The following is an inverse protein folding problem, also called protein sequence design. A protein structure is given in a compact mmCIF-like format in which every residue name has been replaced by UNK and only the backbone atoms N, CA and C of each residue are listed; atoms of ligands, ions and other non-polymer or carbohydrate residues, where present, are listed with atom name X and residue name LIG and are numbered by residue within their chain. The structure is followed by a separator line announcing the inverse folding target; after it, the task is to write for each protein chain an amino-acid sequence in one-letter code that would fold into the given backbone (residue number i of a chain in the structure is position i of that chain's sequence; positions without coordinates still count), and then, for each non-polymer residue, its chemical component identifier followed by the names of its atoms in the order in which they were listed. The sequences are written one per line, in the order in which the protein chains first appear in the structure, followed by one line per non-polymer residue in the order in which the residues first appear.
data_IF_466926542180
#
_entry.id   IF_466926542180
#
_cell.length_a   1.000
_cell.length_b   1.000
_cell.length_c   1.000
_cell.angle_alpha   90.00
_cell.angle_beta   90.00
_cell.angle_gamma   90.00
#
_symmetry.space_group_name_H-M   'P 1'
#
loop_
_entity.id
_entity.type
_entity.pdbx_description
1 polymer ?
#
# COMPACT_ATOMS: atom_id res chain seq x y z
N UNK A 1 -11.19 13.22 -19.15
CA UNK A 1 -12.64 13.97 -18.59
C UNK A 1 -13.19 14.53 -19.49
N UNK A 2 -13.87 13.74 -20.65
CA UNK A 2 -14.76 14.18 -21.94
C UNK A 2 -16.22 13.34 -21.30
N UNK A 3 -15.75 12.27 -20.72
CA UNK A 3 -17.39 11.82 -20.29
C UNK A 3 -17.80 11.84 -19.14
N UNK A 4 -17.31 12.66 -18.03
CA UNK A 4 -17.41 12.93 -16.87
C UNK A 4 -17.54 15.01 -16.80
N UNK A 5 -18.30 15.19 -17.38
CA UNK A 5 -18.16 17.19 -17.47
C UNK A 5 -20.10 17.07 -16.94
N UNK A 6 -20.02 18.80 -17.66
CA UNK A 6 -21.33 19.51 -16.48
C UNK A 6 -22.68 19.30 -17.49
N UNK A 7 -22.71 18.51 -18.44
CA UNK A 7 -23.92 17.83 -18.61
C UNK A 7 -24.80 16.89 -18.24
N UNK A 8 -23.32 16.17 -16.94
CA UNK A 8 -23.73 14.75 -16.38
C UNK A 8 -24.49 15.70 -14.71
N UNK A 9 -24.25 16.83 -14.62
CA UNK A 9 -25.09 17.41 -13.32
C UNK A 9 -26.12 17.17 -12.61
N UNK A 10 -27.25 17.65 -13.65
CA UNK A 10 -28.41 16.86 -13.67
C UNK A 10 -28.96 15.81 -13.23
N UNK A 11 -28.10 14.82 -13.38
CA UNK A 11 -28.03 13.24 -13.13
C UNK A 11 -27.58 12.86 -11.92
N UNK A 12 -26.26 13.30 -11.94
CA UNK A 12 -25.62 13.36 -10.53
C UNK A 12 -26.18 14.20 -9.34
N UNK A 13 -27.01 15.32 -9.59
CA UNK A 13 -27.70 15.51 -8.16
C UNK A 13 -29.02 14.83 -8.11
N UNK A 14 -29.51 14.27 -8.99
CA UNK A 14 -30.70 13.47 -9.04
C UNK A 14 -30.08 11.87 -8.20
N UNK A 15 -29.30 11.68 -8.14
CA UNK A 15 -28.62 10.49 -7.51
C UNK A 15 -28.12 10.84 -6.32
N UNK A 16 -27.69 11.95 -5.61
CA UNK A 16 -27.81 12.66 -4.61
C UNK A 16 -29.22 12.86 -3.70
N UNK A 17 -30.21 12.80 -4.80
CA UNK A 17 -31.35 13.26 -4.09
C UNK A 17 -32.26 12.14 -3.69
N UNK A 18 -31.86 11.12 -4.88
CA UNK A 18 -32.29 9.77 -4.35
C UNK A 18 -31.48 8.72 -3.17
N UNK A 19 -30.31 8.87 -2.68
CA UNK A 19 -28.99 9.07 -1.70
C UNK A 19 -29.87 9.70 0.12
N UNK A 20 -30.16 10.94 -0.49
CA UNK A 20 -30.82 11.53 0.50
C UNK A 20 -32.39 11.04 1.16
N UNK A 21 -33.61 10.47 -0.49
CA UNK A 21 -34.56 9.90 0.31
C UNK A 21 -34.57 8.55 1.10
N UNK A 22 -33.82 7.83 0.45
CA UNK A 22 -33.06 6.62 1.47
C UNK A 22 -33.16 6.72 3.06
N UNK A 23 -34.10 6.00 3.49
CA UNK A 23 -33.90 6.12 5.48
C UNK A 23 -32.58 5.80 5.06
N UNK A 24 -31.84 4.67 5.02
CA UNK A 24 -30.81 3.66 5.08
C UNK A 24 -29.46 4.47 4.77
N UNK A 25 -29.51 5.23 3.71
CA UNK A 25 -28.45 6.06 3.28
C UNK A 25 -28.12 7.97 3.08
N UNK A 26 -29.36 8.10 3.75
CA UNK A 26 -29.66 9.80 3.81
C UNK A 26 -28.60 10.79 4.43
N UNK A 27 -27.94 9.77 5.79
CA UNK A 27 -26.88 10.27 6.93
C UNK A 27 -25.60 10.18 6.32
N UNK A 28 -25.48 9.74 5.20
CA UNK A 28 -23.85 9.62 4.29
C UNK A 28 -24.29 9.88 2.69
N UNK A 29 -25.28 10.63 2.35
CA UNK A 29 -25.76 10.86 1.42
C UNK A 29 -24.76 11.19 0.27
N UNK A 30 -24.22 12.53 0.94
CA UNK A 30 -22.89 13.45 0.01
C UNK A 30 -22.02 12.48 0.34
N UNK A 31 -21.48 12.02 0.97
CA UNK A 31 -20.20 10.87 1.16
C UNK A 31 -20.16 9.95 0.00
N UNK A 32 -21.28 8.71 -0.02
CA UNK A 32 -21.48 7.96 -0.59
C UNK A 32 -21.76 8.76 -2.26
N UNK A 33 -21.71 9.65 -2.50
CA UNK A 33 -22.41 10.34 -4.06
C UNK A 33 -20.64 10.95 -4.18
N UNK A 34 -20.04 11.17 -3.43
CA UNK A 34 -18.67 11.42 -3.83
C UNK A 34 -17.39 10.86 -3.64
N UNK A 35 -17.72 9.41 -2.84
CA UNK A 35 -16.96 8.47 -3.40
C UNK A 35 -17.50 7.60 -5.07
N UNK A 36 -18.61 7.84 -5.38
CA UNK A 36 -19.13 7.40 -6.68
C UNK A 36 -18.95 8.43 -7.80
N UNK A 37 -18.44 9.75 -7.33
CA UNK A 37 -17.92 10.87 -8.59
C UNK A 37 -16.44 10.30 -8.81
N UNK A 38 -15.82 10.40 -7.42
CA UNK A 38 -14.34 10.21 -7.33
C UNK A 38 -14.04 8.70 -8.33
N UNK A 39 -14.77 7.80 -8.24
CA UNK A 39 -14.53 6.10 -8.80
C UNK A 39 -14.64 6.39 -10.52
N UNK A 40 -15.87 7.13 -10.84
CA UNK A 40 -16.19 7.72 -12.20
C UNK A 40 -15.25 8.18 -13.24
N UNK A 41 -14.64 9.11 -11.96
CA UNK A 41 -13.04 10.12 -12.78
C UNK A 41 -12.29 9.43 -12.97
N UNK A 42 -11.73 8.29 -11.68
CA UNK A 42 -10.74 7.47 -11.40
C UNK A 42 -10.67 6.44 -12.64
N UNK A 43 -11.22 5.99 -13.06
CA UNK A 43 -11.89 5.17 -14.10
C UNK A 43 -11.53 5.71 -15.61
N UNK A 44 -12.00 6.97 -15.45
CA UNK A 44 -12.16 7.79 -16.77
C UNK A 44 -10.78 7.76 -17.22
N UNK A 45 -9.92 8.60 -16.60
CA UNK A 45 -8.36 8.78 -16.19
C UNK A 45 -7.74 7.29 -16.25
N UNK A 46 -7.83 6.34 -15.92
CA UNK A 46 -7.02 4.93 -15.96
C UNK A 46 -7.59 4.43 -17.15
N UNK A 47 -8.49 4.30 -17.62
CA UNK A 47 -9.12 4.27 -19.29
C UNK A 47 -8.36 4.95 -20.78
N UNK A 48 -8.65 6.39 -20.33
CA UNK A 48 -7.37 7.26 -20.96
C UNK A 48 -5.55 6.60 -20.91
N UNK A 49 -5.17 6.38 -19.65
CA UNK A 49 -4.04 5.94 -19.64
C UNK A 49 -3.94 4.97 -20.66
N UNK A 50 -4.49 3.97 -20.46
CA UNK A 50 -4.26 2.75 -21.12
C UNK A 50 -4.78 2.39 -22.32
N UNK A 51 -5.41 3.34 -23.17
CA UNK A 51 -5.44 3.68 -24.67
C UNK A 51 -4.52 4.57 -24.99
N UNK A 52 -3.88 5.13 -24.62
CA UNK A 52 -2.83 6.07 -24.68
C UNK A 52 -1.73 5.61 -25.36
N UNK A 53 -1.78 5.70 -27.03
CA UNK A 53 -0.66 5.06 -27.89
C UNK A 53 0.44 6.18 -27.49
N UNK A 54 0.69 6.90 -27.12
CA UNK A 54 1.22 7.54 -26.27
C UNK A 54 2.77 6.96 -25.86
N UNK A 55 1.56 6.70 -24.35
CA UNK A 55 2.36 6.11 -23.03
C UNK A 55 2.52 4.55 -23.46
N UNK A 56 1.98 3.99 -24.76
CA UNK A 56 2.30 2.56 -25.20
C UNK A 56 3.67 2.48 -25.63
N UNK A 57 3.98 4.02 -26.50
CA UNK A 57 4.95 4.22 -27.12
C UNK A 57 6.35 4.57 -26.28
N UNK A 58 6.45 5.55 -25.35
CA UNK A 58 7.17 5.50 -24.31
C UNK A 58 7.57 4.51 -23.89
N UNK A 59 7.01 3.98 -23.34
CA UNK A 59 7.13 2.34 -22.50
C UNK A 59 7.19 0.83 -23.45
N UNK A 60 7.11 1.33 -24.59
CA UNK A 60 7.63 0.02 -25.58
C UNK A 60 8.42 -0.83 -25.28
N UNK A 61 8.55 -1.94 -25.60
CA UNK A 61 9.91 -2.78 -26.01
C UNK A 61 10.95 -1.64 -26.49
N UNK A 62 10.92 -1.07 -27.34
CA UNK A 62 11.77 -0.59 -28.52
C UNK A 62 11.91 0.59 -27.82
N UNK A 63 11.75 1.24 -26.80
CA UNK A 63 11.96 2.20 -26.19
C UNK A 63 12.40 1.73 -24.87
N UNK A 64 12.20 1.04 -24.09
CA UNK A 64 12.98 0.15 -23.19
C UNK A 64 14.25 -0.68 -23.41
N UNK A 65 14.17 -1.25 -24.46
CA UNK A 65 15.58 -1.85 -25.19
C UNK A 65 16.55 -0.66 -25.42
N UNK A 66 16.31 0.14 -25.68
CA UNK A 66 17.22 1.67 -26.06
C UNK A 66 17.43 2.30 -24.84
N UNK A 67 16.83 2.24 -23.92
CA UNK A 67 17.09 2.88 -22.47
C UNK A 67 18.47 2.73 -22.04
N UNK A 68 19.22 1.37 -22.22
CA UNK A 68 20.58 0.58 -21.30
C UNK A 68 21.80 1.65 -22.40
N UNK A 69 21.82 1.84 -23.82
CA UNK A 69 22.42 2.90 -24.25
C UNK A 69 22.02 4.15 -24.30
N UNK A 70 20.65 4.53 -24.33
CA UNK A 70 20.25 6.24 -23.33
C UNK A 70 21.12 6.33 -22.32
N UNK A 71 21.23 5.52 -21.22
CA UNK A 71 21.80 5.91 -19.91
C UNK A 71 22.87 6.03 -19.87
N UNK A 72 23.72 5.05 -20.77
CA UNK A 72 24.97 4.61 -20.89
C UNK A 72 25.99 6.31 -21.52
N UNK A 73 25.05 6.88 -22.63
CA UNK A 73 25.47 8.10 -22.82
C UNK A 73 25.11 9.69 -22.01
N UNK A 74 24.25 9.23 -21.69
CA UNK A 74 24.43 10.39 -20.59
C UNK A 74 25.30 10.63 -19.54
N UNK A 75 25.41 9.08 -18.68
CA UNK A 75 25.81 8.81 -17.51
C UNK A 75 27.39 8.51 -17.40
N UNK A 76 27.97 7.74 -18.83
CA UNK A 76 29.07 7.26 -18.80
C UNK A 76 29.70 5.55 -18.70
N UNK A 77 28.65 5.50 -18.10
CA UNK A 77 28.39 3.66 -16.81
C UNK A 77 28.38 2.98 -18.09
N UNK A 78 29.80 2.11 -18.39
CA UNK A 78 29.53 1.22 -19.24
C UNK A 78 29.59 -0.36 -18.94
N UNK A 79 29.38 -0.53 -17.18
CA UNK A 79 28.40 -1.69 -17.14
C UNK A 79 27.22 -0.54 -15.91
N UNK A 80 26.15 -1.74 -15.63
CA UNK A 80 25.32 -1.94 -14.56
C UNK A 80 25.93 -2.62 -13.48
N UNK A 81 25.62 -2.20 -12.01
CA UNK A 81 25.75 -3.14 -11.14
C UNK A 81 24.60 -3.95 -10.59
N UNK A 82 24.87 -5.24 -10.93
CA UNK A 82 23.84 -6.27 -10.39
C UNK A 82 24.13 -6.48 -8.46
N UNK A 83 23.18 -5.91 -8.17
CA UNK A 83 23.39 -6.45 -6.43
C UNK A 83 22.44 -7.18 -6.22
N UNK A 84 23.02 -8.19 -5.06
CA UNK A 84 22.25 -9.63 -4.71
C UNK A 84 23.88 -10.34 -3.70
N UNK A 85 23.49 -11.60 -3.74
CA UNK A 85 24.30 -12.12 -2.74
C UNK A 85 26.06 -11.80 -2.68
N UNK A 86 26.36 -11.16 -4.50
CA UNK A 86 27.29 -10.73 -4.89
C UNK A 86 27.15 -9.47 -5.61
N UNK A 87 28.06 -8.41 -5.55
CA UNK A 87 27.62 -7.61 -6.47
C UNK A 87 28.73 -8.22 -7.83
N UNK A 88 28.06 -8.30 -8.93
CA UNK A 88 28.53 -7.77 -10.72
C UNK A 88 28.41 -7.37 -11.66
N UNK A 89 28.92 -6.99 -12.69
CA UNK A 89 28.65 -5.96 -13.80
C UNK A 89 27.86 -6.55 -14.63
N UNK A 90 27.01 -5.83 -15.28
CA UNK A 90 26.29 -6.12 -16.53
C UNK A 90 26.30 -5.15 -17.40
N UNK A 91 26.63 -5.24 -18.77
CA UNK A 91 27.09 -5.12 -19.62
C UNK A 91 26.02 -4.14 -20.26
N UNK A 92 26.26 -3.01 -21.06
CA UNK A 92 24.97 -2.57 -21.73
C UNK A 92 24.31 -3.30 -22.53
N UNK A 93 25.24 -3.87 -23.14
CA UNK A 93 24.60 -5.16 -24.53
C UNK A 93 23.93 -5.98 -23.68
N UNK A 94 24.56 -7.07 -22.60
CA UNK A 94 24.00 -7.66 -22.12
C UNK A 94 22.06 -7.29 -21.70
N UNK A 95 22.09 -6.23 -20.86
CA UNK A 95 20.80 -5.65 -20.19
C UNK A 95 19.81 -5.24 -21.47
N UNK A 96 20.69 -4.91 -22.45
CA UNK A 96 19.66 -4.77 -23.94
C UNK A 96 18.76 -5.96 -24.21
N UNK A 97 20.07 -6.81 -24.61
CA UNK A 97 19.47 -7.78 -25.47
C UNK A 97 18.59 -8.98 -24.42
N UNK A 98 18.17 -8.58 -23.13
CA UNK A 98 17.17 -9.02 -22.21
C UNK A 98 16.01 -8.65 -22.78
N UNK A 99 16.30 -7.01 -22.83
CA UNK A 99 14.67 -6.34 -23.19
C UNK A 99 14.39 -6.07 -24.63
N UNK A 100 15.42 -6.62 -25.49
CA UNK A 100 15.04 -6.68 -26.99
C UNK A 100 14.69 -8.45 -27.60
N UNK A 101 14.62 -9.22 -26.45
CA UNK A 101 14.06 -10.84 -26.91
C UNK A 101 12.86 -11.21 -26.93
N UNK A 102 12.24 -11.66 -28.19
CA UNK A 102 11.30 -11.80 -28.43
C UNK A 102 10.51 -13.16 -28.36
N UNK A 103 11.52 -14.09 -28.52
CA UNK A 103 11.14 -15.94 -27.79
C UNK A 103 10.96 -16.13 -26.35
N UNK A 104 10.71 -17.34 -25.50
CA UNK A 104 11.13 -17.56 -24.48
C UNK A 104 12.51 -18.00 -24.34
N UNK A 105 12.70 -18.55 -25.70
CA UNK A 105 14.30 -19.62 -25.88
C UNK A 105 15.23 -18.11 -26.14
N UNK A 106 15.13 -16.97 -26.75
CA UNK A 106 15.67 -15.68 -26.72
C UNK A 106 15.90 -15.01 -25.22
N UNK A 107 14.73 -15.31 -24.91
CA UNK A 107 15.27 -14.47 -23.37
C UNK A 107 15.91 -14.87 -22.21
N UNK A 108 15.64 -16.87 -22.15
CA UNK A 108 16.38 -17.80 -21.40
C UNK A 108 17.90 -17.88 -22.06
N UNK A 109 18.19 -17.70 -23.07
CA UNK A 109 19.99 -17.44 -23.70
C UNK A 109 20.30 -16.06 -22.98
N UNK A 110 19.54 -14.97 -23.04
CA UNK A 110 19.83 -13.84 -22.83
C UNK A 110 20.16 -13.77 -21.15
N UNK A 111 19.23 -14.69 -20.46
CA UNK A 111 19.36 -14.48 -19.10
C UNK A 111 20.63 -15.40 -18.82
N UNK A 112 21.18 -16.44 -19.07
CA UNK A 112 22.34 -17.45 -19.09
C UNK A 112 23.41 -16.72 -19.68
N UNK A 113 23.47 -16.35 -20.71
CA UNK A 113 24.46 -15.33 -21.37
C UNK A 113 24.88 -14.08 -20.03
N UNK A 114 23.93 -13.20 -19.74
CA UNK A 114 23.73 -12.51 -18.69
C UNK A 114 24.47 -12.90 -17.24
N UNK A 115 24.41 -14.29 -17.03
CA UNK A 115 24.22 -15.21 -15.67
C UNK A 115 23.26 -15.14 -14.51
N UNK A 116 22.27 -14.25 -14.59
CA UNK A 116 21.23 -13.46 -13.96
C UNK A 116 20.85 -14.79 -13.04
N UNK A 117 20.83 -13.81 -12.19
CA UNK A 117 20.64 -14.74 -10.55
C UNK A 117 19.24 -14.52 -10.14
N UNK A 118 18.79 -15.71 -9.69
CA UNK A 118 16.96 -15.41 -9.31
C UNK A 118 16.43 -14.52 -8.36
N UNK A 119 17.77 -13.51 -7.55
CA UNK A 119 17.09 -12.76 -6.81
C UNK A 119 18.37 -11.52 -6.54
N UNK A 120 18.36 -11.00 -7.84
CA UNK A 120 19.36 -9.57 -8.20
C UNK A 120 18.70 -8.11 -8.64
N UNK A 121 18.93 -7.34 -8.87
CA UNK A 121 18.78 -5.73 -9.34
C UNK A 121 19.61 -4.77 -9.34
N UNK A 122 19.26 -4.16 -9.97
CA UNK A 122 20.23 -2.89 -11.09
C UNK A 122 20.46 -1.82 -10.09
N UNK A 123 21.96 -1.06 -10.30
CA UNK A 123 22.41 -0.34 -9.68
C UNK A 123 23.22 0.64 -10.67
N UNK A 124 23.58 1.78 -10.78
CA UNK A 124 23.23 3.78 -10.37
C UNK A 124 23.60 3.95 -9.01
N UNK A 125 24.92 3.71 -8.57
CA UNK A 125 25.80 4.22 -7.61
C UNK A 125 25.33 4.61 -6.11
N UNK A 126 24.87 3.60 -5.52
CA UNK A 126 24.70 3.27 -4.56
C UNK A 126 23.54 3.51 -3.62
N UNK A 127 22.23 4.41 -4.77
CA UNK A 127 21.27 5.03 -3.88
C UNK A 127 20.18 4.26 -4.23
N UNK A 128 20.35 2.82 -4.60
CA UNK A 128 19.48 2.19 -4.78
C UNK A 128 18.48 1.71 -3.84
N UNK A 129 18.94 1.48 -3.05
CA UNK A 129 18.29 0.53 -1.69
C UNK A 129 17.15 1.97 -1.37
N UNK A 130 17.44 2.87 -1.66
CA UNK A 130 16.28 3.99 -1.38
C UNK A 130 15.58 4.17 -2.41
N UNK A 131 15.83 4.51 -3.52
CA UNK A 131 15.24 4.30 -4.99
C UNK A 131 13.97 3.39 -5.09
N UNK A 132 14.70 1.54 -4.77
CA UNK A 132 13.34 0.85 -4.48
C UNK A 132 13.16 1.02 -3.78
N UNK A 133 13.05 1.31 -2.26
CA UNK A 133 12.33 1.38 -1.23
C UNK A 133 11.25 2.76 -1.58
N UNK A 134 11.85 3.75 -2.37
CA UNK A 134 10.77 4.49 -2.64
C UNK A 134 9.55 3.68 -3.69
N UNK A 135 10.01 2.77 -4.69
CA UNK A 135 9.20 2.03 -5.47
C UNK A 135 8.46 1.01 -4.91
N UNK A 136 8.54 0.72 -3.90
CA UNK A 136 7.65 -0.47 -3.01
C UNK A 136 6.79 0.74 -1.99
N UNK A 137 7.62 1.39 -1.89
CA UNK A 137 6.11 2.16 -1.06
C UNK A 137 5.21 2.84 -1.72
N UNK A 138 5.46 3.23 -3.15
CA UNK A 138 4.37 3.68 -4.43
C UNK A 138 3.83 2.21 -4.13
N UNK A 139 4.29 1.52 -4.84
CA UNK A 139 3.58 0.19 -4.47
C UNK A 139 2.25 -0.17 -4.03
N UNK A 140 2.35 0.08 -2.50
CA UNK A 140 1.63 -0.18 -1.55
C UNK A 140 0.98 0.77 -0.93
N UNK A 141 1.17 2.11 -0.95
CA UNK A 141 0.49 3.13 -0.32
C UNK A 141 -0.48 3.67 -0.72
N UNK A 142 -1.41 4.28 -0.48
CA UNK A 142 -2.79 5.12 -1.23
C UNK A 142 -2.83 6.31 -0.49
N UNK A 143 -1.86 6.85 0.60
CA UNK A 143 -2.03 8.19 1.44
C UNK A 143 -0.48 8.09 2.42
N UNK A 144 0.25 9.19 2.03
CA UNK A 144 0.97 8.81 3.50
C UNK A 144 1.23 10.56 3.54
N UNK A 145 1.71 11.08 4.90
CA UNK A 145 2.28 12.55 5.08
C UNK A 145 2.68 13.25 4.42
N UNK A 146 3.65 13.01 3.70
CA UNK A 146 5.05 13.60 2.48
C UNK A 146 4.27 14.03 1.39
N UNK A 147 3.67 13.15 0.78
CA UNK A 147 2.21 13.67 -0.30
C UNK A 147 1.11 14.56 -0.04
N UNK A 148 0.62 14.34 1.03
CA UNK A 148 -0.46 14.80 1.36
C UNK A 148 -0.59 15.40 3.23
N UNK A 149 0.15 16.41 2.87
CA UNK A 149 0.30 17.44 3.94
C UNK A 149 -0.68 18.68 4.27
N UNK A 150 -1.59 18.27 3.06
CA UNK A 150 -3.06 19.31 3.73
C UNK A 150 -4.29 18.26 3.66
N UNK A 151 -4.17 16.74 4.02
CA UNK A 151 -5.20 16.04 4.63
C UNK A 151 -5.43 16.65 5.92
N UNK A 152 -7.01 17.53 5.86
CA UNK A 152 -7.65 17.72 7.37
C UNK A 152 -8.35 16.44 7.88
N UNK A 153 -8.76 15.57 7.46
CA UNK A 153 -9.57 14.45 7.43
C UNK A 153 -8.91 12.81 6.79
N UNK A 154 -8.58 12.26 7.93
CA UNK A 154 -8.43 10.54 7.30
C UNK A 154 -9.79 10.22 8.57
N UNK A 155 -10.39 9.36 8.05
CA UNK A 155 -11.21 8.00 8.49
C UNK A 155 -10.43 7.15 8.75
N UNK A 156 -10.63 6.46 9.80
CA UNK A 156 -10.13 5.12 10.48
C UNK A 156 -11.03 3.65 9.86
N UNK A 157 -10.12 2.92 9.09
CA UNK A 157 -11.01 1.91 8.05
C UNK A 157 -9.53 1.19 7.90
N UNK A 158 -10.02 0.31 6.82
CA UNK A 158 -9.06 -1.50 6.12
C UNK A 158 -8.12 -0.12 5.62
N UNK A 159 -6.37 -0.65 5.97
CA UNK A 159 -5.59 -0.03 5.63
C UNK A 159 -4.58 1.07 6.39
N UNK A 160 -5.80 1.41 7.47
CA UNK A 160 -5.08 2.70 7.74
C UNK A 160 -3.71 2.13 8.87
N UNK A 161 -2.96 3.16 8.70
CA UNK A 161 -2.08 2.87 9.40
C UNK A 161 -1.70 3.76 10.55
N UNK A 162 -1.50 3.26 11.75
CA UNK A 162 -0.89 4.07 13.14
C UNK A 162 0.06 3.71 13.74
N UNK A 163 0.85 4.28 14.71
CA UNK A 163 2.08 4.57 15.10
C UNK A 163 1.62 4.60 16.71
N UNK A 164 2.65 4.29 17.87
CA UNK A 164 2.48 4.81 19.00
C UNK A 164 3.91 5.24 19.31
N UNK A 165 3.95 5.30 20.34
CA UNK A 165 5.48 6.00 21.33
C UNK A 165 6.31 4.99 21.60
N UNK A 166 6.07 3.71 21.71
CA UNK A 166 6.46 2.33 21.60
C UNK A 166 7.03 1.69 20.71
N UNK A 167 7.10 2.60 19.17
CA UNK A 167 7.49 2.03 17.75
C UNK A 167 6.72 0.29 17.51
N UNK A 168 5.41 0.43 18.34
CA UNK A 168 4.61 -0.48 17.68
C UNK A 168 3.76 0.11 16.38
N UNK A 169 3.39 -1.01 15.55
CA UNK A 169 2.78 -0.09 14.35
C UNK A 169 1.28 -1.32 14.48
N UNK A 170 -0.16 -0.39 14.09
CA UNK A 170 -1.17 -0.70 14.07
C UNK A 170 -1.93 -0.89 12.78
N UNK A 171 -1.95 -2.12 11.69
CA UNK A 171 -2.93 -1.99 10.57
C UNK A 171 -3.91 -1.87 10.93
N UNK A 172 -4.61 -1.45 10.28
CA UNK A 172 -6.47 -1.48 10.62
C UNK A 172 -6.80 -2.52 9.64
N UNK A 173 -7.02 -3.65 10.18
CA UNK A 173 -7.76 -4.59 9.68
C UNK A 173 -9.37 -5.03 9.45
N UNK A 174 -10.05 -4.23 9.87
CA UNK A 174 -11.65 -4.29 9.64
C UNK A 174 -12.60 -3.75 8.59
N UNK A 175 -12.87 -4.64 7.70
CA UNK A 175 -13.41 -4.34 6.72
C UNK A 175 -14.12 -2.74 6.28
N UNK A 176 -14.24 -2.30 5.06
CA UNK A 176 -14.61 -1.30 4.67
C UNK A 176 -15.64 -0.74 5.42
N UNK A 177 -17.04 -2.03 5.31
CA UNK A 177 -18.44 -1.84 5.70
C UNK A 177 -18.47 -1.49 7.09
N UNK A 178 -17.96 -1.96 8.18
CA UNK A 178 -17.56 -2.41 9.02
C UNK A 178 -16.94 -0.96 10.06
N UNK A 179 -16.27 0.02 8.70
CA UNK A 179 -15.65 1.05 9.45
C UNK A 179 -16.62 2.69 9.42
N UNK A 180 -17.83 2.20 8.64
CA UNK A 180 -18.86 2.97 8.62
C UNK A 180 -20.13 2.85 9.14
N UNK A 181 -20.89 4.12 9.26
CA UNK A 181 -22.26 3.98 10.04
C UNK A 181 -22.57 3.74 11.23
N UNK A 182 -21.28 3.95 11.93
CA UNK A 182 -20.90 3.55 12.86
C UNK A 182 -22.06 4.44 14.30
N UNK A 183 -22.28 4.37 15.08
CA UNK A 183 -22.95 4.87 16.70
C UNK A 183 -21.92 4.93 17.57
N UNK A 184 -22.39 6.09 18.47
CA UNK A 184 -21.78 6.24 19.77
C UNK A 184 -20.13 5.89 20.21
N UNK A 185 -19.96 4.43 20.26
CA UNK A 185 -18.76 3.57 20.58
C UNK A 185 -18.62 2.74 19.40
N UNK A 186 -17.57 2.81 18.72
CA UNK A 186 -17.21 1.51 17.69
C UNK A 186 -15.85 0.96 18.11
N UNK A 187 -15.67 -0.37 18.22
CA UNK A 187 -14.22 -1.35 18.38
C UNK A 187 -13.93 -1.33 16.97
N UNK A 188 -12.31 -1.25 16.81
CA UNK A 188 -11.49 -1.33 15.60
C UNK A 188 -10.44 -2.24 15.65
N UNK A 189 -10.38 -3.59 14.66
CA UNK A 189 -9.31 -5.06 14.67
C UNK A 189 -8.00 -4.37 13.88
N UNK A 190 -6.82 -4.46 14.53
CA UNK A 190 -5.70 -4.29 13.71
C UNK A 190 -4.67 -5.25 14.12
N UNK A 191 -3.96 -4.84 13.21
CA UNK A 191 -2.72 -6.13 13.17
C UNK A 191 -1.59 -5.08 13.91
N UNK A 192 -0.85 -6.30 14.91
CA UNK A 192 -0.05 -5.54 15.72
C UNK A 192 1.51 -5.98 15.03
N UNK A 193 2.19 -4.64 14.16
CA UNK A 193 3.59 -4.98 13.52
C UNK A 193 4.62 -4.18 14.62
N UNK A 194 6.02 -3.94 14.05
CA UNK A 194 6.83 -3.36 14.64
C UNK A 194 7.74 -2.57 13.65
N UNK A 195 8.50 -1.39 13.82
CA UNK A 195 9.58 -1.04 13.56
C UNK A 195 10.71 -1.91 13.41
N UNK A 196 11.25 -2.38 11.81
CA UNK A 196 12.54 -3.20 12.19
C UNK A 196 13.34 -3.05 10.89
N UNK A 197 14.93 -2.80 10.76
CA UNK A 197 15.41 -2.17 10.10
C UNK A 197 15.98 -3.37 8.96
N UNK A 198 15.95 -4.58 9.42
CA UNK A 198 16.72 -5.68 8.72
C UNK A 198 15.39 -6.78 8.23
N UNK A 199 14.01 -7.09 9.15
CA UNK A 199 13.35 -7.73 8.87
C UNK A 199 11.99 -7.20 8.18
N UNK A 200 11.59 -6.24 7.74
CA UNK A 200 10.75 -5.89 7.27
C UNK A 200 9.73 -6.22 5.93
N UNK A 201 8.47 -5.99 6.15
CA UNK A 201 7.94 -6.75 4.99
C UNK A 201 6.74 -5.65 4.23
N UNK A 202 6.89 -4.44 4.72
CA UNK A 202 5.68 -3.39 4.58
C UNK A 202 6.54 -1.79 4.32
N UNK A 203 6.70 -0.94 3.53
CA UNK A 203 7.42 0.04 3.37
C UNK A 203 6.60 1.52 3.11
N UNK A 204 6.29 2.38 3.85
CA UNK A 204 5.81 3.37 3.95
C UNK A 204 6.69 4.96 4.10
N UNK A 205 6.47 5.39 3.32
CA UNK A 205 7.59 6.67 3.62
C UNK A 205 7.44 7.85 4.55
N UNK A 206 8.37 8.28 5.35
CA UNK A 206 7.71 9.28 6.07
C UNK A 206 7.93 11.23 5.85
N UNK A 207 7.22 11.90 6.56
CA UNK A 207 6.74 13.20 6.21
C UNK A 207 8.43 13.68 5.79
N UNK A 208 9.63 12.88 5.97
CA UNK A 208 11.00 13.39 5.66
C UNK A 208 11.47 13.29 4.39
N UNK A 209 10.84 11.80 4.06
CA UNK A 209 11.50 11.35 2.87
C UNK A 209 12.57 10.03 3.13
N UNK A 210 12.51 9.57 4.71
CA UNK A 210 12.62 8.64 4.98
C UNK A 210 11.80 7.20 4.35
N UNK A 211 11.99 5.99 5.66
CA UNK A 211 10.75 5.19 5.40
C UNK A 211 10.67 4.78 6.93
N UNK A 212 9.51 4.27 7.29
CA UNK A 212 8.89 3.26 7.96
C UNK A 212 8.86 2.01 7.56
N UNK A 213 10.15 1.58 7.53
CA UNK A 213 10.76 0.04 7.59
C UNK A 213 9.43 -0.61 8.75
N UNK A 214 8.43 -1.96 8.27
CA UNK A 214 7.26 -2.36 9.29
C UNK A 214 7.61 -3.60 8.92
N UNK A 215 7.91 -4.28 10.18
CA UNK A 215 7.61 -5.92 10.49
C UNK A 215 6.26 -5.81 10.70
N UNK A 216 5.51 -6.75 9.55
CA UNK A 216 3.70 -7.02 9.59
C UNK A 216 3.48 -8.24 10.22
N UNK A 217 3.45 -9.12 10.77
CA UNK A 217 3.70 -10.45 11.29
C UNK A 217 1.72 -10.95 11.08
N UNK A 218 1.83 -11.89 10.01
CA UNK A 218 0.59 -12.47 10.01
C UNK A 218 0.26 -13.48 10.74
N UNK A 219 -0.49 -13.16 12.17
CA UNK A 219 -0.26 -14.47 13.66
C UNK A 219 -1.97 -13.50 13.97
N UNK A 220 -2.65 -14.80 14.26
CA UNK A 220 -3.95 -13.63 15.23
C UNK A 220 -3.27 -12.91 16.57
N UNK A 221 -2.23 -13.88 16.86
CA UNK A 221 -1.85 -13.80 18.02
C UNK A 221 -1.17 -11.75 18.38
N UNK A 222 -1.05 -11.36 17.11
CA UNK A 222 -0.84 -9.81 17.25
C UNK A 222 -2.04 -9.08 16.53
N UNK A 223 -3.45 -9.72 16.81
CA UNK A 223 -4.84 -9.01 16.55
C UNK A 223 -5.09 -8.43 17.51
N UNK A 224 -5.36 -7.24 17.62
CA UNK A 224 -5.47 -6.21 18.70
C UNK A 224 -6.85 -5.44 18.63
N UNK A 225 -8.03 -5.07 19.72
CA UNK A 225 -8.42 -4.28 19.35
C UNK A 225 -8.55 -2.88 20.11
N UNK A 226 -8.86 -1.87 19.65
CA UNK A 226 -8.84 -0.55 19.89
C UNK A 226 -10.41 -0.03 20.14
N UNK A 227 -10.75 0.37 20.70
CA UNK A 227 -12.03 1.22 21.42
C UNK A 227 -12.07 2.70 20.59
N UNK A 228 -12.94 3.23 20.17
CA UNK A 228 -12.87 4.55 19.83
C UNK A 228 -14.63 5.37 19.67
N UNK A 229 -14.53 6.58 20.66
CA UNK A 229 -15.92 7.11 20.18
C UNK A 229 -16.21 7.65 18.86
N UNK A 230 -17.53 7.84 18.69
CA UNK A 230 -17.84 7.98 17.12
C UNK A 230 -18.14 9.61 17.55
N UNK A 231 -17.68 10.71 16.32
CA UNK A 231 -18.62 11.63 16.60
C UNK A 231 -19.78 11.84 15.94
N UNK A 232 -20.93 12.34 16.65
CA UNK A 232 -22.40 12.92 16.57
C UNK A 232 -22.12 13.32 15.08
N UNK A 233 -23.19 12.18 13.96
CA UNK A 233 -22.99 12.89 12.65
C UNK A 233 -22.27 11.99 11.46
N UNK A 234 -21.16 12.02 12.01
CA UNK A 234 -19.80 11.52 11.70
C UNK A 234 -20.18 10.21 10.92
N UNK A 235 -20.44 9.23 12.10
CA UNK A 235 -20.36 7.77 11.52
C UNK A 235 -19.75 7.01 11.10
N UNK A 236 -18.03 8.07 11.34
CA UNK A 236 -16.91 7.08 10.80
C UNK A 236 -15.89 7.60 12.19
N UNK A 237 -14.93 7.14 12.41
CA UNK A 237 -13.76 7.88 13.54
C UNK A 237 -12.95 8.43 12.63
N UNK A 238 -12.93 9.51 12.49
CA UNK A 238 -11.98 10.87 12.10
C UNK A 238 -10.88 11.03 13.05
N UNK A 239 -9.66 11.21 12.19
CA UNK A 239 -8.11 11.22 13.25
C UNK A 239 -8.28 13.22 13.38
N UNK A 240 -7.96 13.07 14.50
CA UNK A 240 -7.72 14.44 14.36
C UNK A 240 -6.29 15.30 14.44
N UNK A 241 -6.21 15.97 14.02
CA UNK A 241 -4.92 17.18 13.50
C UNK A 241 -4.90 17.66 14.72
N UNK A 242 -3.37 17.61 15.08
CA UNK A 242 -2.80 18.32 16.19
C UNK A 242 -1.53 19.02 15.47
N UNK A 243 -1.72 20.71 15.76
CA UNK A 243 -1.03 21.78 15.52
C UNK A 243 0.12 22.20 16.40
N UNK A 244 1.26 21.20 16.74
CA UNK A 244 2.29 21.25 18.14
C UNK A 244 3.35 21.83 17.23
N UNK A 245 4.38 22.75 17.47
CA UNK A 245 5.13 23.78 16.70
C UNK A 245 5.97 22.77 16.10
N UNK A 246 6.11 23.25 14.35
CA UNK A 246 6.67 22.65 13.94
C UNK A 246 6.37 20.88 13.25
N UNK A 247 5.57 20.70 13.48
CA UNK A 247 4.84 19.30 12.87
C UNK A 247 2.84 19.33 13.45
N UNK A 248 2.61 19.31 12.20
CA UNK A 248 0.79 19.05 11.85
C UNK A 248 0.87 17.24 11.87
N UNK A 249 0.55 16.85 12.62
CA UNK A 249 0.21 15.17 12.68
C UNK A 249 -1.54 15.14 12.94
N UNK A 250 -1.86 13.97 12.52
CA UNK A 250 -3.10 13.83 12.66
C UNK A 250 -2.89 12.67 13.56
N UNK A 251 -3.78 12.28 14.87
CA UNK A 251 -3.77 11.55 15.81
C UNK A 251 -4.99 10.61 15.81
N UNK A 252 -5.13 8.87 15.97
CA UNK A 252 -6.14 8.79 16.84
C UNK A 252 -5.92 8.48 18.41
N UNK A 253 -7.11 8.63 19.31
CA UNK A 253 -7.07 8.24 20.71
C UNK A 253 -8.14 7.64 20.66
N UNK A 254 -7.85 6.06 21.19
CA UNK A 254 -8.61 5.13 21.50
C UNK A 254 -9.20 5.83 22.94
N UNK A 255 -10.61 4.94 23.21
CA UNK A 255 -11.02 4.98 24.42
C UNK A 255 -10.61 4.55 25.74
N UNK A 256 -10.01 5.18 26.98
CA UNK A 256 -9.67 4.51 27.67
C UNK A 256 -10.10 3.59 28.65
N UNK A 257 -9.48 2.29 28.32
CA UNK A 257 -9.64 1.08 29.41
C UNK A 257 -9.10 1.63 30.68
N UNK A 258 -10.23 0.98 32.01
CA UNK A 258 -10.04 1.75 32.87
C UNK A 258 -8.96 1.70 34.01
N UNK A 259 -7.85 1.50 33.47
CA UNK A 259 -6.09 1.09 34.52
C UNK A 259 -5.14 1.65 34.04
N UNK A 260 -5.52 2.76 33.29
CA UNK A 260 -4.09 3.78 32.33
C UNK A 260 -4.45 4.92 32.40
N UNK A 261 -3.99 5.77 33.09
CA UNK A 261 -3.81 7.53 33.52
C UNK A 261 -3.47 8.36 32.89
N UNK A 262 -3.08 7.32 31.59
CA UNK A 262 -2.94 8.58 30.35
C UNK A 262 -3.49 7.89 28.73
N UNK A 263 -4.17 8.59 28.26
CA UNK A 263 -4.77 8.27 27.25
C UNK A 263 -3.66 7.50 26.46
N UNK A 264 -4.23 6.92 25.21
CA UNK A 264 -2.56 6.25 24.42
C UNK A 264 -3.10 6.89 22.75
N UNK A 265 -1.78 8.01 22.88
CA UNK A 265 -2.24 8.23 21.23
C UNK A 265 -1.96 7.77 19.89
N UNK A 266 -2.40 7.36 19.46
CA UNK A 266 -1.51 6.51 17.70
C UNK A 266 -1.59 7.65 16.73
N UNK A 267 -0.21 8.22 16.70
CA UNK A 267 0.26 8.82 15.44
C UNK A 267 -0.31 8.48 14.10
N UNK A 268 -0.94 8.89 13.36
CA UNK A 268 -0.79 7.92 11.28
C UNK A 268 0.18 8.30 10.94
N UNK A 269 0.16 7.63 10.04
CA UNK A 269 1.33 7.16 9.49
C UNK A 269 1.49 7.09 7.95
N UNK A 270 0.32 6.34 7.97
CA UNK A 270 -0.18 6.16 6.32
C UNK A 270 -1.86 5.69 6.17
N UNK A 271 -1.99 5.38 5.15
CA UNK A 271 -3.16 4.44 4.63
C UNK A 271 -2.37 3.94 3.39
N UNK A 272 -2.43 1.90 3.40
CA UNK A 272 -2.30 1.28 2.02
C UNK A 272 -3.32 1.35 1.70
N UNK A 273 -3.05 0.70 0.11
CA UNK A 273 -3.67 0.12 -1.00
C UNK A 273 -4.56 -1.05 -0.59
N UNK A 274 -6.31 -0.77 -0.01
CA UNK A 274 -6.67 -1.67 -0.21
C UNK A 274 -7.22 -2.92 -0.61
N UNK A 275 -6.45 -3.58 -1.50
CA UNK A 275 -5.92 -4.44 -2.21
C UNK A 275 -4.79 -5.54 -1.26
N UNK A 276 -3.98 -4.79 -0.82
CA UNK A 276 -3.00 -5.16 0.27
C UNK A 276 -3.58 -5.22 1.54
N UNK A 277 -3.85 -4.54 2.02
CA UNK A 277 -4.64 -4.53 3.39
C UNK A 277 -5.65 -5.90 3.16
N UNK A 278 -6.21 -5.99 2.45
CA UNK A 278 -7.17 -7.26 2.02
C UNK A 278 -6.54 -8.52 2.23
N UNK A 279 -5.25 -8.36 1.40
CA UNK A 279 -3.91 -9.40 1.28
C UNK A 279 -3.96 -10.39 2.59
N UNK A 280 -3.26 -8.82 3.58
CA UNK A 280 -2.90 -9.18 4.93
C UNK A 280 -4.09 -9.69 5.87
N UNK A 281 -4.97 -9.18 5.51
CA UNK A 281 -6.16 -9.76 6.56
C UNK A 281 -6.37 -11.13 5.93
N UNK A 282 -6.52 -11.86 4.68
CA UNK A 282 -6.75 -12.83 4.14
C UNK A 282 -5.65 -13.78 4.22
N UNK A 283 -4.57 -13.36 4.67
CA UNK A 283 -2.86 -14.05 5.53
C UNK A 283 -3.05 -14.25 6.94
N UNK A 284 -3.94 -13.93 7.50
CA UNK A 284 -4.06 -14.00 8.92
C UNK A 284 -5.42 -15.05 9.03
N UNK A 285 -6.29 -14.66 8.53
CA UNK A 285 -7.66 -15.83 8.36
C UNK A 285 -7.30 -17.12 7.91
N UNK A 286 -6.15 -17.34 6.88
CA UNK A 286 -5.58 -18.77 6.28
C UNK A 286 -4.65 -19.30 7.68
N UNK A 287 -3.91 -17.90 8.18
CA UNK A 287 -3.52 -18.71 9.21
C UNK A 287 -4.13 -19.09 10.91
N UNK A 288 -5.42 -18.59 11.18
CA UNK A 288 -6.19 -18.71 12.12
C UNK A 288 -7.01 -19.99 11.94
N UNK A 289 -7.63 -19.95 10.51
CA UNK A 289 -8.62 -21.02 10.02
C UNK A 289 -7.91 -22.62 10.08
N UNK A 290 -6.49 -22.59 10.18
CA UNK A 290 -5.36 -23.72 10.80
C UNK A 290 -6.11 -24.80 11.16
N UNK A 291 -6.83 -25.96 10.47
CA UNK A 291 -7.19 -27.22 11.21
C UNK A 291 -6.23 -28.25 11.69
N UNK A 292 -5.74 -28.10 12.81
CA UNK A 292 -4.36 -29.31 13.55
C UNK A 292 -5.02 -30.71 13.11
N UNK A 293 -4.74 -31.10 12.58
CA UNK A 293 -5.42 -32.47 11.91
C UNK A 293 -4.05 -33.21 12.33
N UNK A 294 -3.50 -33.79 13.30
CA UNK A 294 -2.34 -34.91 13.92
C UNK A 294 -2.57 -35.82 13.41
N UNK A 295 -3.92 -36.89 12.19
CA UNK A 295 -4.06 -37.55 11.98
C UNK A 295 -2.99 -37.69 10.98
N UNK A 296 -1.97 -38.68 10.83
CA UNK A 296 -0.95 -39.23 9.82
C UNK A 296 -0.11 -38.20 10.39
N UNK A 297 1.00 -37.32 11.28
CA UNK A 297 1.83 -36.81 11.40
C UNK A 297 2.97 -37.61 11.36
N UNK A 298 3.04 -38.79 11.89
CA UNK A 298 3.83 -40.25 11.88
C UNK A 298 3.71 -40.51 10.01
N UNK A 299 3.06 -40.35 9.58
CA UNK A 299 3.35 -40.59 7.88
C UNK A 299 4.64 -39.14 7.31
N UNK A 300 4.14 -38.17 7.66
CA UNK A 300 4.83 -36.83 7.55
C UNK A 300 6.04 -36.75 7.69
N UNK A 301 6.28 -37.49 8.92
CA UNK A 301 7.57 -38.35 9.39
C UNK A 301 8.16 -39.11 8.60
N UNK A 302 8.03 -40.21 8.48
CA UNK A 302 8.49 -40.97 7.21
C UNK A 302 8.76 -40.47 5.94
N UNK A 303 7.81 -39.75 5.24
CA UNK A 303 7.96 -39.37 4.05
C UNK A 303 8.86 -38.34 3.89
N UNK A 304 9.88 -38.14 4.72
CA UNK A 304 11.00 -37.16 5.01
C UNK A 304 12.20 -37.77 5.12
N UNK A 305 11.89 -39.19 4.92
CA UNK A 305 13.27 -40.10 5.18
C UNK A 305 13.40 -40.63 3.79
N UNK A 306 12.86 -40.57 2.97
CA UNK A 306 13.15 -41.40 1.60
C UNK A 306 13.08 -39.99 0.18
#
# INVERSE_FOLDING_TARGET
LTKYNNKLDTAYVSHILNLIKSKESRAYAYENAHDYAVDLISEEIRSILQISENLKKSLSKNSLSHWPIFHYAENGCKNFLLTGKKQKDLSVEHLRNILSADSLEEIQHAIEHASLGKKEYLSQDGEEDKKLMQLCSLEITRRSLRYHSHIDNVSLKQGTLLLDAYNFVYLCIQPLCDSVRLHEKADFLFLRGTLDDNNYNLLIEDEYGGFYKIKMPAKASNIISFSFGVENGNGVIIGKKNNLVNTDYISFVPLLVEKISTPKVLKWIGEIKTTYAQKITTDIVANLSRIGLDQHEWLRIKSKDI
#
